data_IF_615903902186
#
_entry.id   IF_615903902186
#
_cell.length_a   1.000
_cell.length_b   1.000
_cell.length_c   1.000
_cell.angle_alpha   90.00
_cell.angle_beta   90.00
_cell.angle_gamma   90.00
#
_symmetry.space_group_name_H-M   'P 1'
#
loop_
_entity.id
_entity.type
_entity.pdbx_description
1 polymer ?
#
# COMPACT_ATOMS: atom_id res chain seq x y z
N UNK A 1 7.21 -23.10 6.91
CA UNK A 1 7.42 -21.74 6.07
C UNK A 1 7.93 -20.28 6.51
N UNK A 2 8.20 -19.31 5.61
CA UNK A 2 8.52 -18.21 5.63
C UNK A 2 7.89 -17.48 6.06
N UNK A 3 7.42 -16.44 7.00
CA UNK A 3 6.67 -15.73 7.13
C UNK A 3 7.09 -14.32 6.44
N UNK A 4 5.81 -13.90 5.46
CA UNK A 4 6.33 -12.61 4.32
C UNK A 4 5.67 -11.37 4.60
N UNK A 5 6.02 -10.20 5.12
CA UNK A 5 5.21 -9.07 4.96
C UNK A 5 5.94 -8.57 3.94
N UNK A 6 5.33 -7.55 3.36
CA UNK A 6 4.54 -6.67 2.11
C UNK A 6 5.12 -5.11 2.04
N UNK A 7 6.26 -4.52 2.01
CA UNK A 7 6.10 -3.01 1.92
C UNK A 7 5.91 -2.18 0.92
N UNK A 8 4.78 -1.41 0.78
CA UNK A 8 3.89 -1.26 -0.46
C UNK A 8 4.89 0.42 -0.60
N UNK A 9 6.17 0.22 -1.07
CA UNK A 9 7.00 1.44 -1.82
C UNK A 9 6.21 2.49 -2.11
N UNK A 10 6.53 3.91 -2.20
CA UNK A 10 5.64 4.69 -2.45
C UNK A 10 4.16 4.85 -2.75
N UNK A 11 3.70 3.90 -1.76
CA UNK A 11 2.27 3.98 -1.57
C UNK A 11 1.27 5.21 -1.49
N UNK A 12 1.78 6.11 -0.83
CA UNK A 12 1.27 7.53 -0.48
C UNK A 12 1.49 8.57 -1.73
N UNK A 13 2.00 8.42 -3.25
CA UNK A 13 2.21 8.88 -4.35
C UNK A 13 1.36 8.71 -5.46
N UNK A 14 1.44 6.73 -5.06
CA UNK A 14 0.25 5.72 -5.74
C UNK A 14 -0.88 6.28 -5.93
N UNK A 15 -1.45 6.07 -3.67
CA UNK A 15 -2.86 6.66 -3.81
C UNK A 15 -3.57 7.90 -4.43
N UNK A 16 -2.17 8.66 -4.92
CA UNK A 16 -2.81 10.23 -5.32
C UNK A 16 -3.05 10.41 -6.81
N UNK A 17 -1.85 9.34 -7.25
CA UNK A 17 -1.86 9.52 -8.77
C UNK A 17 -2.16 8.55 -9.45
N UNK A 18 -2.23 7.35 -8.97
CA UNK A 18 -2.30 5.91 -9.77
C UNK A 18 -3.21 5.38 -8.82
N UNK A 19 -4.51 5.62 -8.09
CA UNK A 19 -5.48 5.00 -7.36
C UNK A 19 -5.55 3.28 -7.87
N UNK A 20 -6.07 2.89 -8.74
CA UNK A 20 -6.40 1.92 -9.82
C UNK A 20 -5.40 0.81 -9.71
N UNK A 21 -4.17 1.33 -9.93
CA UNK A 21 -3.05 0.25 -10.32
C UNK A 21 -2.60 -0.01 -8.66
N UNK A 22 -2.48 0.70 -7.84
CA UNK A 22 -2.99 0.03 -5.95
C UNK A 22 -3.69 -0.39 -5.59
N UNK A 23 -4.55 -0.65 -5.97
CA UNK A 23 -6.15 -1.68 -5.75
C UNK A 23 -5.30 -2.95 -6.65
N UNK A 24 -5.29 -2.47 -7.58
CA UNK A 24 -5.36 -4.10 -8.86
C UNK A 24 -3.87 -4.79 -8.10
N UNK A 25 -3.17 -4.27 -7.71
CA UNK A 25 -2.52 -4.45 -6.56
C UNK A 25 -2.23 -5.08 -5.60
N UNK A 26 -2.81 -4.42 -4.15
CA UNK A 26 -3.28 -5.26 -3.33
C UNK A 26 -4.01 -6.41 -3.74
N UNK A 27 -5.19 -6.57 -4.47
CA UNK A 27 -6.08 -7.37 -5.03
C UNK A 27 -4.84 -8.94 -5.52
N UNK A 28 -4.14 -8.46 -6.64
CA UNK A 28 -2.88 -9.84 -6.20
C UNK A 28 -2.05 -10.24 -5.18
N UNK A 29 -1.98 -9.25 -4.57
CA UNK A 29 -0.98 -9.50 -3.16
C UNK A 29 -1.46 -10.42 -1.95
N UNK A 30 -3.02 -10.35 -1.90
CA UNK A 30 -4.12 -10.60 -1.11
C UNK A 30 -4.27 -12.31 -1.04
N UNK A 31 -4.18 -12.70 -2.45
CA UNK A 31 -4.23 -14.32 -2.78
C UNK A 31 -2.81 -14.90 -2.66
N UNK A 32 -1.88 -13.99 -2.68
CA UNK A 32 -0.35 -14.71 -1.81
C UNK A 32 -0.03 -15.15 -0.76
N UNK A 33 0.65 -15.90 -0.09
CA UNK A 33 1.19 -16.11 1.41
C UNK A 33 1.27 -14.96 2.06
N UNK A 34 1.09 -14.59 1.99
CA UNK A 34 1.17 -12.70 2.91
C UNK A 34 0.53 -12.75 4.36
N UNK A 35 1.39 -12.70 5.21
CA UNK A 35 1.02 -12.21 6.43
C UNK A 35 0.09 -10.59 7.27
N UNK A 36 1.37 -9.81 6.35
CA UNK A 36 0.88 -8.25 6.45
C UNK A 36 1.34 -7.28 4.98
N UNK A 37 0.55 -6.48 4.73
CA UNK A 37 1.18 -5.33 3.44
C UNK A 37 0.55 -4.21 4.43
N UNK A 38 1.81 -3.55 4.08
CA UNK A 38 1.92 -2.77 5.17
C UNK A 38 1.78 -0.87 3.97
N UNK A 39 1.11 -0.10 4.39
CA UNK A 39 0.94 0.86 3.65
C UNK A 39 1.74 2.34 3.97
N UNK A 40 2.85 2.26 3.55
CA UNK A 40 3.85 3.74 3.82
C UNK A 40 3.65 4.60 3.32
N UNK A 41 3.75 5.66 4.26
CA UNK A 41 4.15 7.47 3.42
C UNK A 41 5.35 7.51 3.51
N UNK A 42 6.03 6.65 2.38
CA UNK A 42 7.60 6.94 2.39
C UNK A 42 8.40 8.32 2.10
N UNK A 43 7.42 9.39 1.39
CA UNK A 43 8.27 10.85 1.66
C UNK A 43 7.26 11.70 2.48
N UNK A 44 6.46 10.95 3.53
CA UNK A 44 6.37 11.54 4.76
C UNK A 44 5.05 12.96 3.69
N UNK A 45 4.61 12.68 2.48
CA UNK A 45 4.20 13.60 1.75
C UNK A 45 2.53 14.03 2.22
N UNK A 46 1.93 12.88 3.41
CA UNK A 46 0.60 12.77 3.03
C UNK A 46 0.17 13.97 4.78
N UNK A 47 -1.11 14.53 4.88
CA UNK A 47 -1.73 15.03 6.23
C UNK A 47 -2.70 13.41 6.82
N UNK A 48 -2.82 14.34 8.10
CA UNK A 48 -3.73 12.75 8.51
C UNK A 48 -5.03 12.79 7.70
N UNK A 49 -5.67 13.80 7.67
CA UNK A 49 -6.94 13.52 6.99
C UNK A 49 -6.61 12.85 6.03
N UNK A 50 -5.47 12.97 4.37
CA UNK A 50 -5.77 12.55 3.30
C UNK A 50 -5.43 10.80 3.67
N UNK A 51 -4.28 10.41 4.66
CA UNK A 51 -4.39 8.83 5.21
C UNK A 51 -5.55 8.56 5.81
N UNK A 52 -6.81 8.93 6.13
CA UNK A 52 -8.00 8.86 6.18
C UNK A 52 -8.82 8.79 5.33
N UNK A 53 -8.58 8.97 4.34
CA UNK A 53 -9.63 9.29 2.98
C UNK A 53 -9.00 7.94 1.91
N UNK A 54 -7.79 7.43 1.83
CA UNK A 54 -6.99 6.66 1.23
C UNK A 54 -7.71 5.05 1.92
#
# INVERSE_FOLDING_TARGET
GIETNVYLEDWSNGMRNSKDYVFEFIDFLIDQNVKRIMLPDTLGVLTPYQVYDF
#
